data_IF_384066556953
#
_entry.id   IF_384066556953
#
_cell.length_a   1.000
_cell.length_b   1.000
_cell.length_c   1.000
_cell.angle_alpha   90.00
_cell.angle_beta   90.00
_cell.angle_gamma   90.00
#
_symmetry.space_group_name_H-M   'P 1'
#
loop_
_entity.id
_entity.type
_entity.pdbx_description
1 polymer ?
#
# COMPACT_ATOMS: atom_id res chain seq x y z
N UNK A 1 42.93 -27.77 -35.73
CA UNK A 1 42.49 -25.99 -35.36
C UNK A 1 41.23 -25.40 -34.53
N UNK A 2 41.04 -26.10 -33.03
CA UNK A 2 40.19 -25.20 -32.02
C UNK A 2 40.84 -24.30 -31.21
N UNK A 3 42.75 -24.48 -31.34
CA UNK A 3 43.64 -23.94 -30.30
C UNK A 3 43.27 -22.14 -30.28
N UNK A 4 43.11 -21.79 -31.66
CA UNK A 4 43.21 -20.31 -32.31
C UNK A 4 41.92 -19.43 -31.90
N UNK A 5 40.86 -20.29 -31.99
CA UNK A 5 39.39 -19.39 -32.00
C UNK A 5 39.41 -19.83 -30.26
N UNK A 6 39.56 -20.34 -29.33
CA UNK A 6 39.20 -20.11 -28.13
C UNK A 6 40.55 -19.60 -27.43
N UNK A 7 41.59 -19.08 -27.96
CA UNK A 7 42.33 -18.07 -27.71
C UNK A 7 41.72 -16.56 -28.35
N UNK A 8 40.96 -16.38 -29.49
CA UNK A 8 40.39 -15.19 -29.74
C UNK A 8 39.25 -14.69 -29.03
N UNK A 9 38.21 -15.91 -28.68
CA UNK A 9 37.11 -15.33 -27.74
C UNK A 9 37.66 -15.13 -26.58
N UNK A 10 38.99 -16.18 -25.25
CA UNK A 10 39.62 -15.16 -24.61
C UNK A 10 39.98 -14.09 -24.38
N UNK A 11 40.71 -13.57 -25.66
CA UNK A 11 41.00 -11.99 -25.33
C UNK A 11 39.84 -11.48 -25.50
N UNK A 12 39.54 -11.24 -26.41
CA UNK A 12 37.46 -10.27 -26.25
C UNK A 12 36.91 -10.61 -25.06
N UNK A 13 36.37 -11.42 -24.21
CA UNK A 13 36.37 -11.67 -22.63
C UNK A 13 36.95 -10.64 -22.18
N UNK A 14 38.63 -10.84 -22.35
CA UNK A 14 39.15 -10.10 -21.29
C UNK A 14 39.06 -8.27 -21.48
N UNK A 15 38.96 -7.99 -22.88
CA UNK A 15 38.94 -6.47 -23.54
C UNK A 15 37.83 -6.32 -22.98
N UNK A 16 36.67 -6.95 -23.11
CA UNK A 16 35.45 -6.83 -22.38
C UNK A 16 35.09 -6.79 -20.97
N UNK A 17 35.93 -7.41 -20.38
CA UNK A 17 35.97 -7.14 -18.71
C UNK A 17 36.49 -5.87 -18.45
N UNK A 18 37.93 -5.57 -19.04
CA UNK A 18 38.30 -4.56 -18.36
C UNK A 18 37.66 -2.88 -18.99
N UNK A 19 37.82 -3.24 -20.39
CA UNK A 19 36.47 -2.45 -21.02
C UNK A 19 35.00 -2.06 -19.93
N UNK A 20 34.37 -3.05 -19.52
CA UNK A 20 33.28 -3.14 -18.78
C UNK A 20 34.01 -2.30 -17.13
N UNK A 21 35.57 -2.62 -16.46
CA UNK A 21 35.88 -2.30 -15.21
C UNK A 21 36.12 -0.94 -15.48
N UNK A 22 36.76 -0.44 -16.58
CA UNK A 22 36.84 0.77 -16.30
C UNK A 22 36.25 2.24 -16.53
N UNK A 23 34.82 1.82 -17.33
CA UNK A 23 33.81 3.14 -17.13
C UNK A 23 32.61 2.26 -16.37
N UNK A 24 32.54 1.22 -16.16
CA UNK A 24 30.90 0.86 -15.47
C UNK A 24 31.30 1.29 -13.91
N UNK A 25 32.98 0.99 -13.31
CA UNK A 25 32.64 1.02 -11.99
C UNK A 25 31.98 2.77 -11.55
N UNK A 26 32.98 3.55 -12.07
CA UNK A 26 33.09 5.27 -11.96
C UNK A 26 31.30 5.33 -12.30
N UNK A 27 30.53 4.56 -13.18
CA UNK A 27 29.21 5.35 -13.93
C UNK A 27 28.23 4.76 -12.78
N UNK A 28 28.76 3.31 -12.50
CA UNK A 28 27.92 2.28 -11.59
C UNK A 28 27.84 3.45 -9.82
N UNK A 29 29.26 3.62 -9.30
CA UNK A 29 29.23 5.23 -8.22
C UNK A 29 28.59 6.05 -8.54
N UNK A 30 28.70 6.61 -9.86
CA UNK A 30 28.06 7.65 -9.32
C UNK A 30 26.13 7.63 -9.91
N UNK A 31 25.54 6.45 -10.11
CA UNK A 31 24.30 6.04 -9.78
C UNK A 31 23.87 5.78 -8.64
N UNK A 32 25.12 4.64 -7.88
CA UNK A 32 24.61 4.35 -6.43
C UNK A 32 24.39 5.81 -5.49
N UNK A 33 25.29 6.98 -5.53
CA UNK A 33 25.50 8.06 -5.41
C UNK A 33 24.13 8.37 -5.33
N UNK A 34 23.34 8.79 -6.96
CA UNK A 34 22.28 9.12 -7.12
C UNK A 34 21.21 8.43 -6.45
N UNK A 35 21.06 7.29 -5.68
CA UNK A 35 20.49 6.28 -5.40
C UNK A 35 20.52 6.68 -4.03
N UNK A 36 21.55 6.79 -3.35
CA UNK A 36 21.63 7.06 -2.21
C UNK A 36 21.19 8.31 -1.79
N UNK A 37 21.16 10.16 -2.62
CA UNK A 37 20.65 10.95 -2.60
C UNK A 37 19.12 11.15 -2.66
N UNK A 38 18.75 10.00 -3.26
CA UNK A 38 17.57 10.22 -3.42
C UNK A 38 16.70 9.30 -2.57
N UNK A 39 17.28 8.63 -2.19
CA UNK A 39 16.64 7.93 -0.55
C UNK A 39 16.39 8.67 0.82
N UNK A 40 17.96 9.56 0.64
CA UNK A 40 17.72 10.94 1.52
C UNK A 40 16.64 11.60 1.75
N UNK A 41 16.43 12.14 0.19
CA UNK A 41 15.28 12.84 -0.05
C UNK A 41 14.21 12.27 0.19
N UNK A 42 13.70 11.14 0.11
CA UNK A 42 12.19 11.11 0.21
C UNK A 42 12.24 10.88 1.62
N UNK A 43 13.56 9.71 2.51
CA UNK A 43 12.96 9.89 3.30
C UNK A 43 13.18 10.87 4.58
N UNK A 44 13.53 12.29 4.25
CA UNK A 44 13.72 13.90 4.95
C UNK A 44 11.70 14.28 4.51
N UNK A 45 11.82 14.00 3.09
CA UNK A 45 10.40 14.31 2.97
C UNK A 45 9.46 13.42 3.83
N UNK A 46 9.27 12.07 3.96
CA UNK A 46 8.31 11.16 4.79
C UNK A 46 8.43 11.96 6.49
N UNK A 47 9.61 12.34 6.52
CA UNK A 47 9.50 12.62 8.06
C UNK A 47 8.93 13.89 8.23
N UNK A 48 9.16 14.87 7.23
CA UNK A 48 8.60 16.62 7.15
C UNK A 48 7.39 16.48 7.36
N UNK A 49 6.79 15.82 6.43
CA UNK A 49 5.42 16.07 5.63
C UNK A 49 4.67 14.68 6.35
N UNK A 50 3.53 15.33 7.05
CA UNK A 50 2.68 13.73 7.28
C UNK A 50 1.92 12.79 5.87
N UNK A 51 2.69 12.52 4.94
CA UNK A 51 2.69 12.18 3.47
C UNK A 51 1.52 10.88 3.99
N UNK A 52 1.87 9.89 4.34
CA UNK A 52 1.33 8.77 4.79
C UNK A 52 0.29 8.66 5.99
N UNK A 53 -0.17 9.77 6.86
CA UNK A 53 -1.14 10.51 7.23
C UNK A 53 -2.27 10.53 6.39
N UNK A 54 -2.05 11.90 5.42
CA UNK A 54 -2.71 12.34 4.48
C UNK A 54 -3.22 11.00 3.31
N UNK A 55 -2.23 10.44 3.20
CA UNK A 55 -2.14 9.21 2.19
C UNK A 55 -3.60 7.99 2.67
N UNK A 56 -3.44 7.54 3.85
CA UNK A 56 -4.31 7.04 4.61
C UNK A 56 -5.10 7.28 4.44
N UNK A 57 -5.47 8.72 5.21
CA UNK A 57 -6.92 9.18 5.42
C UNK A 57 -8.00 9.63 3.90
N UNK A 58 -7.31 9.48 3.12
CA UNK A 58 -7.76 9.69 1.61
C UNK A 58 -7.91 7.96 1.05
N UNK A 59 -7.52 7.74 1.55
CA UNK A 59 -7.51 6.16 1.07
C UNK A 59 -8.79 5.55 1.24
N UNK A 60 -8.93 5.60 3.08
CA UNK A 60 -9.74 5.06 3.85
C UNK A 60 -10.94 5.52 3.67
N UNK A 61 -11.26 7.36 3.71
CA UNK A 61 -12.24 7.98 3.13
C UNK A 61 -12.78 7.48 1.91
N UNK A 62 -12.18 7.17 0.40
CA UNK A 62 -12.48 7.03 -0.78
C UNK A 62 -13.34 5.44 -0.62
N UNK A 63 -12.50 4.67 0.50
CA UNK A 63 -12.77 3.23 0.70
C UNK A 63 -14.43 3.47 1.16
N UNK A 64 -14.45 3.85 2.28
CA UNK A 64 -15.79 3.85 2.74
C UNK A 64 -16.65 4.40 1.88
N UNK A 65 -16.27 5.31 0.96
CA UNK A 65 -17.75 6.05 -0.14
C UNK A 65 -17.59 5.24 -1.01
N UNK A 66 -16.87 3.94 -1.36
CA UNK A 66 -16.82 2.70 -2.28
C UNK A 66 -17.82 1.89 -2.17
N UNK A 67 -17.70 1.49 -0.46
CA UNK A 67 -18.36 0.48 -0.04
C UNK A 67 -19.96 1.22 0.27
N UNK A 68 -20.10 2.11 0.63
CA UNK A 68 -21.67 3.22 0.57
C UNK A 68 -21.95 2.88 -0.45
N UNK A 69 -21.07 3.24 -1.78
CA UNK A 69 -21.96 3.63 -2.82
C UNK A 69 -22.57 1.85 -3.46
N UNK A 70 -21.37 1.37 -2.88
CA UNK A 70 -22.03 -0.05 -3.23
C UNK A 70 -23.66 -0.73 -2.52
N UNK A 71 -23.79 -0.91 -1.24
CA UNK A 71 -24.94 -0.35 -1.01
C UNK A 71 -25.97 0.44 -1.40
N UNK A 72 -25.89 1.63 -2.26
CA UNK A 72 -26.76 2.08 -2.77
C UNK A 72 -27.26 1.34 -4.19
N UNK A 73 -26.78 0.25 -4.92
CA UNK A 73 -26.72 -0.49 -6.17
C UNK A 73 -28.57 -0.91 -6.24
N UNK A 74 -29.67 -0.92 -6.66
CA UNK A 74 -30.71 -1.09 -6.21
C UNK A 74 -30.98 -2.30 -5.96
N UNK A 75 -30.43 -3.56 -6.68
CA UNK A 75 -30.51 -4.70 -6.43
C UNK A 75 -30.10 -4.57 -4.52
N UNK A 76 -29.14 -4.59 -4.30
CA UNK A 76 -28.27 -4.55 -3.03
C UNK A 76 -29.20 -3.74 -1.70
N UNK A 77 -29.73 -2.53 -2.09
CA UNK A 77 -30.36 -1.84 -1.71
C UNK A 77 -31.64 -2.14 -0.87
N UNK A 78 -32.35 -2.82 -2.02
CA UNK A 78 -33.76 -3.57 -1.43
C UNK A 78 -33.53 -4.73 -0.66
N UNK A 79 -32.10 -5.31 -1.03
CA UNK A 79 -31.77 -6.44 -0.23
C UNK A 79 -31.94 -6.08 1.41
N UNK A 80 -31.17 -4.92 1.44
CA UNK A 80 -30.56 -4.57 2.65
C UNK A 80 -32.12 -3.80 3.28
N UNK A 81 -33.34 -3.45 2.78
CA UNK A 81 -34.31 -2.72 3.11
C UNK A 81 -34.98 -3.92 3.55
N UNK A 82 -34.87 -5.00 2.86
CA UNK A 82 -36.09 -6.05 3.28
C UNK A 82 -35.30 -6.86 4.57
N UNK A 83 -34.23 -6.75 4.78
CA UNK A 83 -32.99 -6.97 5.89
C UNK A 83 -33.58 -6.13 7.09
N UNK A 84 -34.31 -5.18 7.36
CA UNK A 84 -34.43 -3.60 8.10
C UNK A 84 -32.90 -3.37 8.07
N UNK A 85 -31.90 -3.27 7.32
CA UNK A 85 -31.27 -2.22 7.70
C UNK A 85 -31.01 -0.82 6.80
N UNK A 86 -29.98 -0.29 7.81
CA UNK A 86 -30.42 1.51 7.02
C UNK A 86 -28.95 1.73 6.25
N UNK A 87 -28.59 1.89 5.09
CA UNK A 87 -27.76 1.87 4.55
C UNK A 87 -26.49 2.99 5.23
N UNK A 88 -24.77 2.80 5.23
CA UNK A 88 -24.25 3.57 6.00
C UNK A 88 -23.97 4.71 5.29
N UNK A 89 -23.30 5.58 6.46
CA UNK A 89 -23.21 7.27 6.15
C UNK A 89 -21.72 6.84 5.86
N UNK A 90 -20.23 6.96 5.16
CA UNK A 90 -19.58 6.76 4.81
C UNK A 90 -18.77 7.77 6.17
N UNK A 91 -19.13 8.49 5.98
CA UNK A 91 -18.53 9.60 7.06
C UNK A 91 -18.50 9.28 8.47
N UNK A 92 -19.36 8.61 9.07
CA UNK A 92 -20.18 8.28 10.24
C UNK A 92 -18.80 6.88 10.76
N UNK A 93 -19.03 6.13 9.14
CA UNK A 93 -17.78 5.00 9.23
C UNK A 93 -16.68 5.38 9.41
N UNK A 94 -16.22 6.42 9.30
CA UNK A 94 -14.54 6.73 8.96
C UNK A 94 -14.38 7.18 10.54
N UNK A 95 -15.10 8.19 10.79
CA UNK A 95 -15.16 8.58 12.45
C UNK A 95 -15.64 8.06 13.54
N UNK A 96 -15.96 6.36 13.35
CA UNK A 96 -16.14 5.37 13.94
C UNK A 96 -14.85 4.59 14.22
N UNK A 97 -14.54 4.54 12.97
CA UNK A 97 -12.98 3.80 13.13
C UNK A 97 -12.23 4.42 14.04
N UNK A 98 -12.02 5.74 13.75
CA UNK A 98 -11.07 6.85 14.50
C UNK A 98 -11.49 6.48 15.70
N UNK A 99 -12.71 6.79 16.40
CA UNK A 99 -13.33 6.48 17.80
C UNK A 99 -12.75 5.20 18.41
N UNK A 100 -12.93 4.45 17.86
CA UNK A 100 -12.78 3.01 18.03
C UNK A 100 -11.27 2.17 17.98
N UNK A 101 -10.57 2.91 17.39
CA UNK A 101 -9.15 2.46 17.57
C UNK A 101 -8.39 3.15 18.26
N UNK A 102 -8.74 4.17 18.51
CA UNK A 102 -8.04 5.09 18.73
C UNK A 102 -8.55 6.44 19.85
N UNK A 103 -9.59 6.33 20.41
CA UNK A 103 -10.59 7.48 21.03
C UNK A 103 -10.66 8.30 20.54
N UNK A 104 -10.84 8.69 18.64
CA UNK A 104 -11.29 10.01 18.33
C UNK A 104 -9.50 10.47 17.94
N UNK A 105 -7.73 10.43 18.14
CA UNK A 105 -7.23 10.34 17.59
C UNK A 105 -6.69 9.56 16.06
N UNK A 106 -7.30 10.42 15.20
CA UNK A 106 -6.97 10.60 13.77
C UNK A 106 -5.40 10.27 13.44
N UNK A 107 -4.76 11.05 13.93
CA UNK A 107 -3.31 11.16 13.79
C UNK A 107 -2.58 10.25 14.47
N UNK A 108 -2.52 9.53 15.28
CA UNK A 108 -2.23 8.29 15.90
C UNK A 108 -2.89 6.96 14.86
N UNK A 109 -4.05 6.81 14.68
CA UNK A 109 -4.59 5.89 13.73
C UNK A 109 -3.49 5.45 12.47
N UNK A 110 -4.19 6.84 11.49
CA UNK A 110 -3.43 6.99 9.98
C UNK A 110 -2.46 7.25 10.05
N UNK A 111 -1.46 7.62 11.03
CA UNK A 111 0.48 7.42 10.76
C UNK A 111 0.69 6.37 11.04
N UNK A 112 -0.04 4.55 11.22
CA UNK A 112 0.64 3.89 11.35
C UNK A 112 1.00 3.13 9.95
N UNK A 113 2.17 2.22 10.10
CA UNK A 113 1.88 1.22 8.60
C UNK A 113 0.18 0.45 8.44
N UNK A 114 0.64 0.19 6.89
CA UNK A 114 -0.88 0.39 6.52
C UNK A 114 -0.85 -1.73 6.93
N UNK A 115 0.26 -2.22 7.50
CA UNK A 115 -0.01 -3.98 8.60
C UNK A 115 -0.89 -3.36 10.13
N UNK A 116 -0.37 -2.76 10.51
CA UNK A 116 -0.92 -2.17 11.80
C UNK A 116 -2.38 -1.38 11.69
N UNK A 117 -2.40 -0.20 11.00
CA UNK A 117 -3.61 0.27 10.64
C UNK A 117 -4.78 -1.17 10.35
N UNK A 118 -4.66 -1.95 9.70
CA UNK A 118 -5.45 -2.86 9.17
C UNK A 118 -5.72 -3.71 10.60
N UNK A 119 -4.64 -4.16 11.42
CA UNK A 119 -4.69 -5.12 12.61
C UNK A 119 -5.34 -3.97 13.28
N UNK A 120 -5.79 -2.23 13.58
CA UNK A 120 -6.27 -2.02 14.40
C UNK A 120 -7.81 -1.75 13.75
N UNK A 121 -8.13 -1.70 12.46
CA UNK A 121 -9.46 -2.25 11.93
C UNK A 121 -10.15 -3.19 12.24
N UNK A 122 -9.15 -4.39 12.25
CA UNK A 122 -9.89 -5.91 12.00
C UNK A 122 -10.02 -5.72 14.09
N UNK A 123 -9.37 -4.95 14.88
CA UNK A 123 -9.64 -5.20 16.38
C UNK A 123 -10.99 -4.35 16.66
N UNK A 124 -11.40 -3.10 16.08
CA UNK A 124 -12.21 -2.95 15.81
C UNK A 124 -13.72 -2.78 15.43
N UNK A 125 -13.42 -3.61 14.49
CA UNK A 125 -14.10 -4.40 14.15
C UNK A 125 -15.17 -5.68 14.70
N UNK A 126 -14.21 -6.40 15.69
CA UNK A 126 -14.67 -6.79 16.75
C UNK A 126 -15.79 -6.37 17.96
N UNK A 127 -15.22 -5.04 18.19
CA UNK A 127 -15.56 -4.22 18.97
C UNK A 127 -17.18 -3.54 18.34
N UNK A 128 -16.95 -3.48 17.09
CA UNK A 128 -18.30 -3.15 16.48
C UNK A 128 -19.27 -4.21 15.99
N UNK A 129 -18.96 -5.37 16.26
CA UNK A 129 -19.27 -6.91 16.30
C UNK A 129 -20.14 -6.74 17.35
N UNK A 130 -19.69 -6.77 18.27
CA UNK A 130 -20.04 -7.24 19.52
C UNK A 130 -21.07 -5.70 20.26
N UNK A 131 -20.56 -4.87 20.20
CA UNK A 131 -21.77 -3.84 20.94
C UNK A 131 -22.35 -3.09 19.40
N UNK A 132 -23.74 -2.80 19.89
CA UNK A 132 -24.82 -2.56 18.87
C UNK A 132 -24.35 -0.91 18.59
N UNK A 133 -24.12 -0.15 20.00
CA UNK A 133 -24.07 1.47 19.50
C UNK A 133 -22.77 2.13 19.12
N UNK A 134 -21.66 0.97 18.76
CA UNK A 134 -20.13 1.03 19.13
C UNK A 134 -19.53 1.51 17.54
N UNK A 135 -20.33 1.02 16.45
CA UNK A 135 -20.26 1.61 15.55
C UNK A 135 -21.19 1.05 14.50
N UNK A 136 -22.46 1.47 14.27
CA UNK A 136 -23.06 0.48 13.33
C UNK A 136 -22.45 0.69 11.63
N UNK A 137 -22.55 2.19 11.42
CA UNK A 137 -21.98 3.06 10.22
C UNK A 137 -20.64 1.88 9.41
N UNK A 138 -19.70 2.08 10.86
CA UNK A 138 -18.44 1.37 10.22
C UNK A 138 -18.59 0.04 10.14
N UNK A 139 -19.41 -0.40 11.15
CA UNK A 139 -19.51 -2.50 10.74
C UNK A 139 -20.41 -2.33 9.56
N UNK A 140 -21.45 -1.77 8.66
CA UNK A 140 -22.29 -1.88 7.86
C UNK A 140 -21.25 -1.58 6.52
N UNK A 141 -20.43 -0.67 6.53
CA UNK A 141 -19.31 -0.52 5.67
C UNK A 141 -18.74 -2.02 5.53
N UNK A 142 -17.73 -2.48 6.95
CA UNK A 142 -16.84 -3.43 6.42
C UNK A 142 -18.00 -4.47 5.94
N UNK A 143 -18.94 -4.69 6.55
CA UNK A 143 -19.91 -5.61 5.88
C UNK A 143 -20.65 -5.34 4.70
N UNK A 144 -20.28 -4.74 3.67
CA UNK A 144 -21.24 -4.00 2.69
C UNK A 144 -21.29 -5.14 1.37
N UNK A 145 -20.32 -5.56 1.32
CA UNK A 145 -20.59 -6.95 0.70
C UNK A 145 -21.22 -8.30 1.27
N UNK A 146 -21.31 -8.58 2.80
CA UNK A 146 -22.17 -9.91 3.09
C UNK A 146 -23.48 -9.46 3.07
N UNK A 147 -24.15 -11.15 3.55
CA UNK A 147 -25.41 -11.04 2.77
C UNK A 147 -26.14 -10.74 3.79
N UNK A 148 -27.09 -9.44 3.47
CA UNK A 148 -27.75 -8.58 4.13
C UNK A 148 -28.52 -9.16 5.41
N UNK A 149 -29.39 -10.68 4.82
CA UNK A 149 -29.66 -11.14 6.53
C UNK A 149 -28.77 -11.36 7.61
N UNK A 150 -27.57 -12.45 7.02
CA UNK A 150 -26.72 -12.54 8.28
C UNK A 150 -26.42 -11.23 8.74
N UNK A 151 -25.96 -10.08 8.13
CA UNK A 151 -25.92 -9.14 8.59
C UNK A 151 -26.96 -8.18 9.92
N UNK A 152 -28.03 -8.46 9.51
CA UNK A 152 -29.23 -8.20 9.95
C UNK A 152 -29.45 -9.27 11.50
N UNK A 153 -29.18 -10.58 11.51
CA UNK A 153 -29.21 -11.48 12.96
C UNK A 153 -28.17 -11.19 12.84
N UNK A 154 -27.40 -10.71 12.96
CA UNK A 154 -26.12 -10.48 13.57
C UNK A 154 -26.14 -8.84 14.69
N UNK A 155 -27.03 -8.08 14.09
CA UNK A 155 -27.61 -6.99 14.81
C UNK A 155 -28.97 -7.11 15.55
N UNK A 156 -29.58 -7.90 15.29
CA UNK A 156 -31.02 -8.33 16.19
C UNK A 156 -30.30 -9.23 17.75
N UNK A 157 -29.72 -10.16 17.33
CA UNK A 157 -28.94 -11.32 18.61
C UNK A 157 -28.23 -10.84 19.11
N UNK A 158 -27.76 -9.57 19.26
CA UNK A 158 -26.95 -8.44 19.70
C UNK A 158 -28.05 -8.10 20.91
N UNK A 159 -28.92 -7.64 20.98
CA UNK A 159 -30.08 -7.03 21.91
C UNK A 159 -30.55 -8.33 22.86
N UNK A 160 -30.93 -9.37 22.12
CA UNK A 160 -31.63 -10.85 22.52
C UNK A 160 -30.96 -11.74 23.02
N UNK A 161 -29.61 -11.83 22.59
CA UNK A 161 -28.96 -13.22 22.59
C UNK A 161 -29.10 -14.28 23.67
N UNK A 162 -29.07 -13.80 24.59
CA UNK A 162 -29.46 -14.46 26.34
C UNK A 162 -30.89 -15.19 26.50
N UNK A 163 -32.00 -14.20 25.30
CA UNK A 163 -33.35 -15.04 25.55
C UNK A 163 -33.58 -15.44 24.43
N UNK A 164 -32.80 -15.92 23.47
CA UNK A 164 -32.88 -16.94 22.45
C UNK A 164 -32.63 -18.33 22.74
N UNK A 165 -33.63 -19.16 21.94
CA UNK A 165 -33.10 -20.73 22.34
C UNK A 165 -31.69 -21.16 21.65
N UNK A 166 -31.85 -22.45 22.02
CA UNK A 166 -30.23 -23.14 21.73
C UNK A 166 -29.95 -23.05 20.09
N UNK A 167 -31.41 -23.65 19.62
CA UNK A 167 -30.64 -23.63 18.22
C UNK A 167 -30.37 -21.82 17.13
N UNK A 168 -31.18 -21.04 17.66
CA UNK A 168 -31.25 -19.49 17.82
C UNK A 168 -30.14 -19.20 17.87
N UNK A 169 -29.47 -19.37 19.08
CA UNK A 169 -27.98 -19.38 19.65
C UNK A 169 -26.73 -19.93 18.64
N UNK A 170 -27.09 -20.99 17.80
CA UNK A 170 -26.30 -21.68 17.15
C UNK A 170 -26.46 -20.84 15.95
N UNK A 171 -27.29 -20.80 15.32
CA UNK A 171 -27.72 -20.05 13.64
C UNK A 171 -27.59 -18.74 14.02
N UNK A 172 -27.49 -18.06 15.01
CA UNK A 172 -26.39 -16.04 15.47
C UNK A 172 -25.25 -16.04 15.32
N UNK A 173 -24.46 -17.61 15.78
CA UNK A 173 -23.22 -17.68 16.36
C UNK A 173 -22.28 -17.74 14.82
N UNK A 174 -23.30 -18.53 13.76
CA UNK A 174 -23.28 -19.42 12.59
C UNK A 174 -23.12 -18.02 11.62
N UNK A 175 -24.38 -17.29 11.89
CA UNK A 175 -24.33 -16.18 10.92
C UNK A 175 -23.16 -15.13 11.26
N UNK A 176 -22.76 -14.53 12.65
CA UNK A 176 -21.56 -13.73 12.88
C UNK A 176 -20.36 -14.39 12.39
N UNK A 177 -19.95 -15.66 12.28
CA UNK A 177 -18.99 -15.95 11.76
C UNK A 177 -19.04 -15.70 10.22
N UNK A 178 -19.92 -15.81 9.17
CA UNK A 178 -20.08 -15.55 8.20
C UNK A 178 -19.89 -14.38 7.90
N UNK A 179 -20.58 -12.72 8.84
CA UNK A 179 -20.53 -11.83 9.05
C UNK A 179 -18.91 -11.46 8.77
N UNK A 180 -17.94 -12.08 10.31
CA UNK A 180 -16.72 -11.75 10.58
C UNK A 180 -15.65 -12.21 9.30
N UNK A 181 -15.72 -12.96 8.65
CA UNK A 181 -15.29 -13.87 7.53
C UNK A 181 -15.01 -12.65 6.94
N UNK A 182 -16.15 -12.12 6.48
CA UNK A 182 -16.63 -11.15 5.01
C UNK A 182 -15.77 -10.21 5.70
N UNK A 183 -15.94 -9.12 6.96
CA UNK A 183 -15.07 -8.62 7.14
C UNK A 183 -13.71 -8.37 7.01
N UNK A 184 -13.33 -9.30 7.73
CA UNK A 184 -11.70 -9.57 7.29
C UNK A 184 -11.04 -9.83 6.26
N UNK A 185 -11.80 -10.50 5.02
CA UNK A 185 -11.79 -10.15 3.55
C UNK A 185 -11.64 -8.90 3.02
N UNK A 186 -12.75 -8.12 3.72
CA UNK A 186 -12.92 -6.82 3.50
C UNK A 186 -11.55 -5.97 3.84
N UNK A 187 -10.86 -6.00 5.07
CA UNK A 187 -9.82 -5.19 5.49
C UNK A 187 -8.76 -5.77 4.73
N UNK A 188 -8.64 -7.10 4.48
CA UNK A 188 -7.15 -7.81 3.72
C UNK A 188 -7.11 -7.47 2.76
N UNK A 189 -8.69 -6.87 1.45
CA UNK A 189 -8.33 -6.21 0.67
C UNK A 189 -8.20 -4.74 0.43
N UNK A 190 -8.68 -4.40 1.68
CA UNK A 190 -8.31 -3.05 1.90
C UNK A 190 -6.59 -2.68 1.70
N UNK A 191 -6.22 -3.50 2.56
CA UNK A 191 -4.57 -3.46 3.08
C UNK A 191 -3.84 -3.59 1.87
N UNK A 192 -4.00 -4.96 0.93
CA UNK A 192 -3.44 -4.78 -0.38
C UNK A 192 -3.80 -3.63 -1.51
N UNK A 193 -4.87 -3.41 -1.47
CA UNK A 193 -5.30 -1.93 -2.17
C UNK A 193 -4.15 -0.82 -2.12
N UNK A 194 -3.86 -0.36 -0.46
CA UNK A 194 -3.48 0.56 -0.17
C UNK A 194 -2.17 0.32 -0.33
N UNK A 195 -1.40 -1.02 0.16
CA UNK A 195 -0.27 -1.28 -0.18
C UNK A 195 0.35 -1.25 -1.24
N UNK A 196 0.05 -1.67 -2.49
CA UNK A 196 -0.06 -1.55 -3.63
C UNK A 196 0.14 -0.35 -4.92
N UNK A 197 -0.42 0.49 -4.36
CA UNK A 197 -0.79 1.89 -4.45
C UNK A 197 0.23 3.17 -3.76
N UNK A 198 0.81 2.62 -2.42
CA UNK A 198 2.13 3.62 -1.66
C UNK A 198 3.44 2.93 -2.28
N UNK A 199 3.27 1.59 -2.62
CA UNK A 199 4.37 1.43 -3.33
C UNK A 199 4.66 1.60 -5.11
N UNK A 200 3.37 2.00 -5.58
CA UNK A 200 3.11 2.88 -6.51
C UNK A 200 4.06 3.93 -6.52
N UNK A 201 2.97 5.18 -5.76
CA UNK A 201 3.41 6.39 -6.14
C UNK A 201 5.47 6.75 -5.23
N UNK A 202 5.96 5.61 -4.45
CA UNK A 202 7.03 5.45 -3.91
C UNK A 202 7.93 5.09 -4.97
N UNK A 203 7.87 4.77 -6.15
CA UNK A 203 8.24 4.29 -7.70
C UNK A 203 8.27 5.27 -8.24
N UNK A 204 7.19 6.29 -8.34
CA UNK A 204 6.86 7.07 -8.99
C UNK A 204 7.87 8.52 -8.88
N UNK A 205 7.60 8.46 -7.27
CA UNK A 205 8.50 9.78 -7.12
C UNK A 205 10.10 9.59 -7.09
N UNK A 206 10.56 8.35 -6.44
CA UNK A 206 11.72 8.10 -6.48
C UNK A 206 12.55 8.21 -7.73
N UNK A 207 11.78 7.66 -9.14
CA UNK A 207 12.05 7.73 -10.77
C UNK A 207 11.89 9.01 -10.51
N UNK A 208 10.81 10.39 -10.28
CA UNK A 208 11.05 11.28 -10.47
C UNK A 208 12.23 12.67 -10.23
N UNK A 209 12.58 12.11 -8.91
CA UNK A 209 13.81 12.66 -7.75
C UNK A 209 15.18 12.43 -8.68
N UNK A 210 15.04 11.19 -8.86
CA UNK A 210 16.38 10.88 -9.51
C UNK A 210 16.70 11.13 -11.00
N UNK A 211 15.90 11.25 -11.65
CA UNK A 211 15.39 12.07 -13.02
C UNK A 211 15.97 13.46 -12.74
N UNK A 212 15.19 14.99 -11.82
CA UNK A 212 15.69 15.59 -11.59
C UNK A 212 16.64 15.98 -11.28
N UNK A 213 17.19 15.37 -10.19
CA UNK A 213 18.90 14.63 -9.77
C UNK A 213 19.87 15.02 -11.12
N UNK A 214 19.80 14.17 -11.86
CA UNK A 214 20.75 13.61 -12.98
C UNK A 214 20.56 15.00 -14.09
N UNK A 215 19.43 15.67 -14.28
CA UNK A 215 18.84 16.43 -15.19
C UNK A 215 19.68 17.48 -14.65
N UNK A 216 19.73 18.06 -13.55
CA UNK A 216 20.47 18.87 -13.20
C UNK A 216 21.67 18.81 -13.13
N UNK A 217 22.16 17.67 -12.93
CA UNK A 217 23.90 17.73 -13.10
C UNK A 217 24.01 17.95 -14.79
N UNK A 218 23.72 16.92 -15.22
CA UNK A 218 23.78 17.22 -16.88
C UNK A 218 23.21 18.72 -17.12
N UNK A 219 22.32 19.37 -17.21
CA UNK A 219 22.20 20.85 -17.56
C UNK A 219 23.67 21.53 -17.77
N UNK A 220 23.78 21.70 -16.42
CA UNK A 220 25.33 22.39 -16.64
C UNK A 220 26.20 21.57 -17.33
N UNK A 221 26.61 20.70 -18.06
CA UNK A 221 27.33 20.01 -18.92
C UNK A 221 26.50 20.06 -20.42
N UNK A 222 25.52 21.05 -20.74
CA UNK A 222 24.42 20.70 -21.88
C UNK A 222 25.27 21.28 -23.00
N UNK A 223 26.57 21.94 -23.21
CA UNK A 223 27.33 21.83 -24.45
C UNK A 223 27.94 20.66 -24.94
N UNK A 224 28.18 19.70 -24.03
CA UNK A 224 28.23 18.47 -24.78
C UNK A 224 27.19 17.27 -24.94
N UNK A 225 26.36 17.39 -24.92
CA UNK A 225 25.09 16.36 -25.13
C UNK A 225 23.53 16.88 -25.33
N UNK A 226 23.71 17.95 -25.18
CA UNK A 226 22.47 18.61 -25.69
C UNK A 226 21.28 18.74 -24.97
N UNK A 227 19.78 19.14 -24.52
CA UNK A 227 19.41 18.81 -23.79
C UNK A 227 18.57 17.77 -24.14
N UNK A 228 17.77 17.13 -25.19
CA UNK A 228 17.29 15.99 -25.61
C UNK A 228 18.76 15.01 -24.70
N UNK A 229 19.69 15.24 -25.15
CA UNK A 229 20.50 14.02 -25.19
C UNK A 229 20.58 13.74 -23.23
N UNK A 230 20.59 15.05 -22.38
CA UNK A 230 20.23 15.37 -20.97
C UNK A 230 19.20 14.48 -20.67
N UNK A 231 18.04 14.74 -20.93
CA UNK A 231 16.73 13.85 -21.09
C UNK A 231 16.81 12.46 -20.77
N UNK A 232 17.22 12.09 -22.35
CA UNK A 232 17.33 10.76 -22.33
C UNK A 232 18.22 9.94 -21.07
N UNK A 233 19.42 10.52 -21.09
CA UNK A 233 20.62 10.11 -20.10
C UNK A 233 19.60 9.90 -19.05
N UNK A 234 18.99 11.16 -18.05
CA UNK A 234 18.48 11.24 -16.83
C UNK A 234 17.43 10.00 -16.85
N UNK A 235 16.27 9.85 -18.06
CA UNK A 235 15.43 8.99 -17.70
C UNK A 235 16.38 7.40 -17.78
N UNK A 236 17.21 6.93 -18.04
CA UNK A 236 18.04 5.76 -18.59
C UNK A 236 18.45 5.78 -16.95
N UNK A 237 19.40 6.19 -16.30
CA UNK A 237 20.02 6.72 -15.27
C UNK A 237 18.71 6.17 -14.12
N UNK A 238 17.78 7.42 -14.26
CA UNK A 238 16.85 7.31 -12.93
C UNK A 238 16.24 5.80 -12.77
N UNK A 239 16.10 5.15 -13.95
CA UNK A 239 15.70 3.37 -13.77
C UNK A 239 16.71 2.73 -13.39
N UNK A 240 18.16 3.31 -13.32
CA UNK A 240 19.23 1.87 -13.24
C UNK A 240 19.47 2.27 -12.08
N UNK A 241 19.26 3.49 -11.48
CA UNK A 241 20.14 3.94 -10.00
C UNK A 241 19.61 2.93 -8.82
N UNK A 242 18.25 2.38 -8.67
CA UNK A 242 17.30 1.22 -7.71
C UNK A 242 18.22 -0.13 -7.73
N UNK A 243 18.39 -0.57 -9.08
CA UNK A 243 19.26 -1.88 -9.53
C UNK A 243 20.45 -1.82 -8.79
N UNK A 244 21.41 -0.66 -8.97
CA UNK A 244 22.53 -0.15 -9.33
C UNK A 244 22.93 -0.26 -7.58
N UNK A 245 21.91 0.31 -6.68
CA UNK A 245 22.03 0.23 -5.51
C UNK A 245 22.16 -0.73 -4.99
N UNK A 246 21.14 -1.62 -5.15
CA UNK A 246 21.11 -3.36 -4.58
C UNK A 246 22.75 -4.23 -5.21
N UNK A 247 23.18 -3.98 -6.39
CA UNK A 247 24.00 -4.90 -7.18
C UNK A 247 25.59 -4.29 -6.08
N UNK A 248 25.31 -2.92 -5.95
CA UNK A 248 26.83 -2.30 -4.74
C UNK A 248 26.84 -3.03 -3.55
N UNK A 249 25.51 -2.61 -3.05
CA UNK A 249 25.04 -3.26 -1.78
C UNK A 249 25.51 -4.70 -1.57
N UNK A 250 25.17 -5.80 -2.56
CA UNK A 250 25.38 -7.34 -2.86
C UNK A 250 27.08 -7.32 -2.26
N UNK A 251 27.80 -6.56 -3.37
CA UNK A 251 28.98 -6.52 -3.50
C UNK A 251 29.76 -6.03 -2.30
N UNK A 252 29.53 -5.11 -1.72
CA UNK A 252 29.84 -4.93 -0.62
C UNK A 252 29.80 -5.80 0.71
N UNK A 253 28.65 -6.74 1.03
CA UNK A 253 28.06 -7.98 1.37
C UNK A 253 29.13 -8.91 1.33
N UNK A 254 29.91 -9.08 -0.18
CA UNK A 254 30.49 -10.05 -0.44
C UNK A 254 32.31 -9.85 -0.05
N UNK A 255 32.22 -8.62 -0.22
CA UNK A 255 33.86 -8.19 -0.18
C UNK A 255 34.09 -8.12 1.58
N UNK A 256 33.03 -8.70 1.92
CA UNK A 256 33.28 -8.41 3.72
C UNK A 256 33.96 -9.99 4.33
N UNK A 257 32.98 -11.00 3.47
CA UNK A 257 33.63 -12.22 3.79
C UNK A 257 34.96 -12.70 3.16
#
# INVERSE_FOLDING_TARGET
>A
MWSPMIQSVSSSIQVFVELLGDKFLPLAMALSTVGVATMAFIQMAREIFPIRRKFHEFQARRWFDQTAAHVQEPEVLEAWKKAGLTPPDPAKAFHQLVRLTTAGDAGAVLSLEIEQLAGQMAAASRVAVDSPSAGPDFLHCLAAYAYPADLADVEKTRTVYASLSKEDQAAAAEARARVQHFIQRSIDGFQVSVSRRWKFWHHIASLAIGFAIVLAALSQRRKEWGMAGAVLISIVAAFVAPVSKDLVAALQQLRKK
#
